data_IF_987251228465
#
_entry.id   IF_987251228465
#
_cell.length_a   1.000
_cell.length_b   1.000
_cell.length_c   1.000
_cell.angle_alpha   90.00
_cell.angle_beta   90.00
_cell.angle_gamma   90.00
#
_symmetry.space_group_name_H-M   'P 1'
#
loop_
_entity.id
_entity.type
_entity.pdbx_description
1 polymer ?
#
# COMPACT_ATOMS: atom_id res chain seq x y z
N UNK A 1 -32.35 -10.32 -33.90
CA UNK A 1 -30.47 -10.61 -33.71
C UNK A 1 -30.26 -9.77 -32.36
N UNK A 2 -29.75 -10.28 -31.49
CA UNK A 2 -29.22 -9.39 -30.38
C UNK A 2 -27.60 -9.11 -30.60
N UNK A 3 -27.67 -7.56 -30.93
CA UNK A 3 -26.09 -7.06 -30.93
C UNK A 3 -25.53 -7.23 -29.59
N UNK A 4 -24.67 -7.92 -29.25
CA UNK A 4 -23.38 -8.14 -28.46
C UNK A 4 -22.68 -6.92 -27.98
N UNK A 5 -23.01 -6.12 -27.47
CA UNK A 5 -22.09 -5.37 -26.28
C UNK A 5 -20.82 -5.11 -25.96
N UNK A 6 -20.13 -5.34 -27.06
CA UNK A 6 -18.76 -5.57 -26.49
C UNK A 6 -18.43 -4.80 -25.49
N UNK A 7 -18.61 -5.07 -24.04
CA UNK A 7 -18.24 -3.85 -23.25
C UNK A 7 -16.27 -3.61 -23.47
N UNK A 8 -16.11 -2.60 -23.66
CA UNK A 8 -14.65 -2.34 -23.41
C UNK A 8 -13.68 -2.19 -22.09
N UNK A 9 -13.04 -3.15 -21.54
CA UNK A 9 -12.57 -3.12 -20.38
C UNK A 9 -11.62 -2.84 -20.38
N UNK A 10 -11.51 -1.32 -19.92
CA UNK A 10 -10.30 -0.29 -20.16
C UNK A 10 -9.44 -0.46 -18.75
N UNK A 11 -8.81 -1.64 -19.04
CA UNK A 11 -7.60 -2.17 -18.54
C UNK A 11 -7.02 -0.91 -17.77
N UNK A 12 -6.99 -0.28 -16.76
CA UNK A 12 -6.36 0.87 -16.12
C UNK A 12 -4.88 0.49 -15.40
N UNK A 13 -4.30 0.46 -16.65
CA UNK A 13 -2.71 -0.19 -16.27
C UNK A 13 -2.23 1.08 -15.37
N UNK A 14 -2.30 0.74 -14.27
CA UNK A 14 -1.51 1.90 -13.06
C UNK A 14 0.00 2.07 -13.62
N UNK A 15 0.35 2.81 -13.85
CA UNK A 15 1.58 3.39 -14.65
C UNK A 15 2.39 2.97 -13.33
N UNK A 16 3.23 2.44 -13.53
CA UNK A 16 4.37 2.16 -12.09
C UNK A 16 5.13 3.95 -11.56
N UNK A 17 4.94 3.92 -10.22
CA UNK A 17 5.11 5.31 -9.22
C UNK A 17 7.27 5.72 -10.10
N UNK A 18 6.97 7.04 -9.77
CA UNK A 18 8.27 8.04 -10.25
C UNK A 18 8.74 7.58 -8.91
N UNK A 19 9.88 7.43 -9.20
CA UNK A 19 10.69 7.91 -7.35
C UNK A 19 10.19 8.55 -6.51
N UNK A 20 10.18 10.03 -7.05
CA UNK A 20 9.89 11.48 -6.56
C UNK A 20 8.53 10.90 -5.83
N UNK A 21 7.06 10.16 -6.17
CA UNK A 21 6.22 9.40 -5.18
C UNK A 21 6.84 8.81 -4.11
N UNK A 22 7.66 8.44 -4.14
CA UNK A 22 8.33 7.39 -2.80
C UNK A 22 8.50 8.24 -1.79
N UNK A 23 9.32 9.69 -2.28
CA UNK A 23 9.68 10.21 -1.80
C UNK A 23 8.54 10.92 -0.55
N UNK A 24 7.28 11.29 -1.18
CA UNK A 24 5.94 11.70 -0.66
C UNK A 24 5.64 10.57 -0.08
N UNK A 25 5.83 9.60 0.13
CA UNK A 25 5.84 8.25 0.82
C UNK A 25 6.54 7.79 2.07
N UNK A 26 8.02 8.49 1.71
CA UNK A 26 8.78 8.19 3.12
C UNK A 26 8.89 9.73 4.08
N UNK A 27 7.94 10.54 3.60
CA UNK A 27 7.99 12.23 4.55
C UNK A 27 6.82 11.77 4.88
N UNK A 28 5.41 11.01 4.93
CA UNK A 28 4.35 10.94 5.23
C UNK A 28 4.44 9.69 6.36
N UNK A 29 5.15 8.67 6.32
CA UNK A 29 5.33 7.66 6.90
C UNK A 29 6.65 8.42 8.18
N UNK A 30 7.41 9.08 8.17
CA UNK A 30 8.24 9.74 8.81
C UNK A 30 7.19 10.69 9.43
N UNK A 31 6.14 11.17 9.02
CA UNK A 31 5.57 12.67 10.02
C UNK A 31 4.91 11.68 11.08
N UNK A 32 3.90 10.83 10.26
CA UNK A 32 3.17 9.99 11.18
C UNK A 32 3.78 8.67 11.85
N UNK A 33 5.00 8.19 11.65
CA UNK A 33 5.51 7.10 12.67
C UNK A 33 6.75 7.33 12.44
N UNK A 34 7.44 8.31 13.53
CA UNK A 34 8.64 8.59 13.13
C UNK A 34 9.21 7.81 13.96
N UNK A 35 8.50 6.84 14.62
CA UNK A 35 9.36 5.45 15.30
C UNK A 35 9.22 4.25 14.85
N UNK A 36 9.07 4.34 13.47
CA UNK A 36 8.98 3.31 12.58
C UNK A 36 10.17 3.06 12.38
N UNK A 37 11.15 1.58 12.54
CA UNK A 37 12.01 0.91 12.49
C UNK A 37 11.82 -0.18 10.96
N UNK A 38 10.78 -0.53 11.08
CA UNK A 38 10.71 -1.12 10.03
C UNK A 38 8.83 -0.87 9.13
N UNK A 39 9.41 -1.43 7.91
CA UNK A 39 8.45 -1.67 6.90
C UNK A 39 8.40 -2.67 5.95
N UNK A 40 7.20 -3.37 5.87
CA UNK A 40 6.89 -4.41 5.08
C UNK A 40 6.30 -4.14 3.78
N UNK A 41 6.65 -4.20 2.70
CA UNK A 41 6.34 -4.68 1.19
C UNK A 41 6.10 -5.67 0.62
N UNK A 42 4.47 -5.99 0.47
CA UNK A 42 4.18 -7.10 0.10
C UNK A 42 3.60 -7.15 -1.52
N UNK A 43 4.39 -7.74 -2.19
CA UNK A 43 4.91 -8.08 -3.38
C UNK A 43 5.22 -9.15 -4.52
N UNK A 44 5.01 -9.08 -5.92
CA UNK A 44 5.82 -10.00 -6.57
C UNK A 44 7.17 -9.19 -6.77
N UNK A 45 8.17 -9.51 -6.38
CA UNK A 45 10.16 -8.92 -6.04
C UNK A 45 10.49 -9.09 -7.13
N UNK A 46 10.11 -9.95 -8.12
CA UNK A 46 10.37 -9.78 -9.70
C UNK A 46 10.11 -8.79 -10.51
N UNK A 47 8.45 -8.46 -10.65
CA UNK A 47 8.46 -7.27 -11.09
C UNK A 47 8.22 -5.74 -10.58
N UNK A 48 8.18 -5.57 -9.44
CA UNK A 48 8.47 -4.86 -8.59
C UNK A 48 9.87 -4.29 -8.13
N UNK A 49 10.85 -4.67 -8.82
CA UNK A 49 11.97 -4.08 -8.00
C UNK A 49 12.51 -2.65 -8.67
N UNK A 50 11.80 -2.16 -9.64
CA UNK A 50 12.25 -0.71 -9.83
C UNK A 50 11.26 0.20 -8.30
N UNK A 51 9.99 -0.34 -8.35
CA UNK A 51 9.42 0.53 -6.51
C UNK A 51 10.23 -0.12 -5.95
N UNK A 52 10.38 -1.31 -5.39
CA UNK A 52 11.54 -1.55 -4.01
C UNK A 52 12.42 -0.80 -3.66
N UNK A 53 13.15 -0.62 -5.17
CA UNK A 53 14.36 0.08 -4.92
C UNK A 53 14.32 1.74 -4.18
N UNK A 54 13.17 2.13 -5.19
CA UNK A 54 12.75 3.86 -4.67
C UNK A 54 11.91 3.32 -3.33
N UNK A 55 11.30 2.63 -3.16
CA UNK A 55 11.00 3.02 -1.31
C UNK A 55 12.10 2.72 -0.44
N UNK A 56 13.35 1.90 -0.94
CA UNK A 56 14.17 2.04 -0.36
C UNK A 56 15.38 3.20 -0.56
N UNK A 57 15.05 4.25 -1.53
CA UNK A 57 15.74 4.98 -1.41
C UNK A 57 14.73 6.15 -0.60
N UNK A 58 13.46 6.18 -0.45
CA UNK A 58 12.85 7.18 -0.25
C UNK A 58 12.80 7.12 1.42
N UNK A 59 13.30 5.79 2.03
CA UNK A 59 12.72 5.73 3.49
C UNK A 59 14.33 5.09 4.06
N UNK A 60 15.23 5.91 4.02
CA UNK A 60 16.85 5.75 4.25
C UNK A 60 16.64 5.45 5.71
N UNK A 61 17.59 4.30 6.73
CA UNK A 61 17.14 4.12 7.67
C UNK A 61 15.81 3.27 8.44
N UNK A 62 15.29 2.94 7.03
CA UNK A 62 13.94 2.27 8.05
C UNK A 62 14.52 0.74 6.81
N UNK A 63 13.99 -0.26 8.11
CA UNK A 63 14.53 -1.53 7.58
C UNK A 63 13.25 -1.99 6.33
N UNK A 64 13.34 -2.45 5.50
CA UNK A 64 12.65 -2.71 4.28
C UNK A 64 12.64 -4.37 4.45
N UNK A 65 11.02 -5.01 5.11
CA UNK A 65 10.72 -6.18 4.92
C UNK A 65 9.84 -6.75 3.42
N UNK A 66 10.88 -7.20 2.76
CA UNK A 66 10.24 -7.33 1.74
C UNK A 66 9.28 -9.22 1.48
N UNK A 67 7.98 -8.88 1.47
CA UNK A 67 7.65 -9.76 1.66
C UNK A 67 7.09 -10.39 0.41
N UNK A 68 7.84 -11.79 -0.43
CA UNK A 68 7.69 -12.14 -1.96
C UNK A 68 6.57 -13.14 -2.28
N UNK A 69 5.62 -12.36 -3.02
CA UNK A 69 4.30 -13.37 -3.18
C UNK A 69 4.70 -13.66 -4.34
N UNK A 70 3.93 -14.91 -5.23
CA UNK A 70 3.91 -14.86 -6.63
C UNK A 70 2.69 -14.96 -6.91
N UNK A 71 1.68 -15.06 -6.36
CA UNK A 71 0.17 -15.14 -6.35
C UNK A 71 -0.61 -14.99 -5.17
N UNK A 72 -2.03 -15.22 -5.42
CA UNK A 72 -2.90 -15.21 -4.36
C UNK A 72 -2.94 -16.08 -3.35
N UNK A 73 -2.33 -17.23 -3.75
CA UNK A 73 -2.62 -18.41 -2.69
C UNK A 73 -1.06 -18.02 -1.60
N UNK A 74 0.05 -17.59 -1.93
CA UNK A 74 1.02 -17.36 -1.22
C UNK A 74 0.30 -16.15 0.12
N UNK A 75 -1.00 -15.64 -0.07
CA UNK A 75 -1.27 -14.51 0.94
C UNK A 75 -1.16 -15.20 2.34
N UNK A 76 -1.78 -16.41 2.73
CA UNK A 76 -1.93 -16.85 3.73
C UNK A 76 -0.35 -16.99 4.84
N UNK A 77 0.66 -17.48 3.71
CA UNK A 77 2.26 -17.42 4.24
C UNK A 77 2.09 -16.02 4.46
N UNK A 78 2.05 -15.26 3.24
CA UNK A 78 2.57 -13.38 3.54
C UNK A 78 1.93 -13.05 5.05
N UNK A 79 0.49 -12.85 5.32
CA UNK A 79 0.15 -12.81 6.58
C UNK A 79 0.10 -13.31 7.61
N UNK A 80 0.79 -14.55 7.60
CA UNK A 80 2.44 -15.16 9.13
C UNK A 80 2.85 -14.54 8.97
N UNK A 81 4.48 -14.78 7.69
CA UNK A 81 4.77 -13.48 8.34
C UNK A 81 5.19 -12.15 8.95
N UNK A 82 4.04 -11.33 8.16
CA UNK A 82 3.75 -9.97 8.87
C UNK A 82 3.51 -9.86 10.06
N UNK A 83 2.59 -11.33 10.95
CA UNK A 83 2.46 -11.50 11.99
C UNK A 83 3.55 -12.01 13.04
N UNK A 84 4.41 -12.78 12.57
CA UNK A 84 5.41 -13.28 12.96
C UNK A 84 6.60 -12.07 12.96
N UNK A 85 6.80 -11.04 12.00
CA UNK A 85 7.66 -10.20 12.32
C UNK A 85 7.46 -8.67 12.97
N UNK A 86 6.17 -8.43 12.43
CA UNK A 86 5.52 -7.54 13.42
C UNK A 86 5.76 -6.10 12.46
N UNK A 87 5.91 -5.69 11.09
CA UNK A 87 6.58 -4.30 11.23
C UNK A 87 5.64 -3.38 11.66
N UNK A 88 6.29 -2.26 11.61
CA UNK A 88 5.71 -1.00 11.92
C UNK A 88 4.69 -0.84 11.22
N UNK A 89 4.43 -0.57 10.04
CA UNK A 89 3.94 -0.05 8.95
C UNK A 89 4.17 -0.99 7.45
N UNK A 90 2.50 -1.46 6.84
CA UNK A 90 3.11 -1.77 5.21
C UNK A 90 2.39 -0.95 4.53
N UNK A 91 3.41 -1.06 3.46
CA UNK A 91 3.23 -0.38 2.24
C UNK A 91 3.28 -1.16 1.05
N UNK A 92 1.86 -0.90 0.58
CA UNK A 92 1.32 -1.28 -0.33
C UNK A 92 2.00 -0.98 -2.33
N UNK A 93 2.24 -1.77 -2.83
CA UNK A 93 2.33 -1.45 -4.11
C UNK A 93 1.71 -0.51 -5.27
N UNK A 94 1.43 0.29 -5.91
CA UNK A 94 0.60 0.48 -7.12
C UNK A 94 1.43 -0.85 -8.11
N UNK A 95 0.40 -1.10 -8.91
CA UNK A 95 0.63 -1.54 -10.40
C UNK A 95 1.56 -2.96 -9.84
N UNK A 96 1.50 -3.70 -8.52
CA UNK A 96 1.51 -4.77 -8.59
C UNK A 96 0.66 -5.76 -9.02
N UNK A 97 0.70 -7.09 -9.71
CA UNK A 97 -0.21 -7.54 -10.17
C UNK A 97 -0.90 -8.80 -9.36
N UNK A 98 -0.03 -8.95 -7.79
CA UNK A 98 -0.60 -10.05 -6.75
C UNK A 98 -1.39 -9.05 -5.49
N UNK A 99 -0.41 -8.05 -4.98
CA UNK A 99 -1.13 -7.34 -3.82
C UNK A 99 -0.72 -6.02 -3.81
N UNK A 100 -1.19 -5.40 -5.46
CA UNK A 100 -1.28 -4.18 -5.84
C UNK A 100 -2.29 -3.84 -5.16
N UNK A 101 -2.36 -1.65 -5.29
CA UNK A 101 -3.51 -1.17 -4.08
C UNK A 101 -4.98 -1.62 -5.75
N UNK A 102 -6.10 -1.56 -4.92
CA UNK A 102 -7.26 -1.89 -5.41
C UNK A 102 -7.28 -3.21 -6.00
N UNK A 103 -6.78 -4.57 -5.44
CA UNK A 103 -6.77 -5.92 -5.70
C UNK A 103 -7.79 -6.47 -4.23
N UNK A 104 -8.04 -7.48 -5.18
CA UNK A 104 -8.61 -8.43 -3.65
C UNK A 104 -7.94 -8.96 -2.68
N UNK A 105 -6.43 -9.07 -3.25
CA UNK A 105 -5.63 -9.26 -1.95
C UNK A 105 -5.04 -8.04 -1.23
N UNK A 106 -4.91 -7.05 -1.92
CA UNK A 106 -4.71 -5.86 -1.05
C UNK A 106 -5.87 -5.76 -0.22
N UNK A 107 -6.76 -5.69 0.03
CA UNK A 107 -8.40 -5.52 0.42
C UNK A 107 -8.02 -6.51 1.66
N UNK A 108 -7.86 -8.11 1.34
CA UNK A 108 -7.68 -9.11 2.27
C UNK A 108 -6.15 -8.59 3.26
N UNK A 109 -5.30 -8.37 2.81
CA UNK A 109 -4.08 -7.91 3.50
C UNK A 109 -4.27 -6.50 4.35
N UNK A 110 -5.64 -5.87 3.67
CA UNK A 110 -5.79 -4.19 4.85
C UNK A 110 -6.03 -4.89 5.92
N UNK A 111 -7.70 -6.00 5.63
CA UNK A 111 -8.31 -6.09 6.29
C UNK A 111 -7.89 -6.87 7.87
N UNK A 112 -7.04 -7.60 7.21
CA UNK A 112 -6.25 -8.42 8.51
C UNK A 112 -5.38 -7.56 9.38
N UNK A 113 -4.46 -6.84 8.69
CA UNK A 113 -3.87 -5.90 9.58
C UNK A 113 -4.02 -4.78 10.00
N UNK A 114 -5.43 -3.97 9.75
CA UNK A 114 -6.04 -3.36 10.92
C UNK A 114 -6.83 -4.36 12.06
N UNK A 115 -7.23 -5.26 12.20
CA UNK A 115 -7.28 -6.42 13.27
C UNK A 115 -6.54 -6.81 14.01
N UNK A 116 -4.99 -6.27 13.73
CA UNK A 116 -4.01 -6.73 14.34
C UNK A 116 -2.94 -5.04 14.72
N UNK A 117 -3.53 -4.10 14.32
CA UNK A 117 -2.95 -2.78 14.73
C UNK A 117 -1.87 -2.44 13.73
N UNK A 118 -1.77 -3.01 12.62
CA UNK A 118 -0.53 -2.34 11.57
C UNK A 118 -1.29 -1.33 10.65
N UNK A 119 -1.07 -0.58 10.78
CA UNK A 119 -1.35 0.46 9.64
C UNK A 119 -0.80 -0.17 8.37
N UNK A 120 -1.70 0.49 6.89
CA UNK A 120 -1.11 0.26 6.22
C UNK A 120 -1.33 1.51 5.22
N UNK A 121 -0.20 1.41 4.12
CA UNK A 121 -0.25 2.61 2.95
C UNK A 121 -0.41 2.66 1.85
N UNK A 122 -1.38 3.02 1.24
CA UNK A 122 -1.51 2.64 -0.33
C UNK A 122 -0.62 3.93 -1.07
N UNK A 123 -0.98 3.65 -2.51
CA UNK A 123 -0.33 4.69 -3.54
C UNK A 123 -1.84 5.10 -4.15
N UNK A 124 -2.95 4.46 -4.06
CA UNK A 124 -4.04 4.98 -4.87
C UNK A 124 -5.50 5.12 -3.95
N UNK A 125 -6.14 6.19 -4.24
CA UNK A 125 -7.10 6.23 -3.64
C UNK A 125 -7.76 5.33 -3.25
N UNK A 126 -8.03 3.82 -4.52
CA UNK A 126 -9.02 2.85 -4.40
C UNK A 126 -8.24 2.10 -3.03
N UNK A 127 -6.45 2.07 -3.01
CA UNK A 127 -5.94 1.30 -1.58
C UNK A 127 -6.71 1.71 -0.18
N UNK A 128 -7.08 3.39 0.19
CA UNK A 128 -7.23 4.13 1.23
C UNK A 128 -8.61 3.87 1.06
N UNK A 129 -9.68 3.43 0.02
CA UNK A 129 -11.05 3.23 0.33
C UNK A 129 -11.58 1.76 0.72
N UNK A 130 -10.40 0.98 0.33
CA UNK A 130 -10.06 -0.33 1.10
C UNK A 130 -10.12 -0.64 2.38
N UNK A 131 -9.58 0.58 2.89
CA UNK A 131 -9.31 0.37 4.62
C UNK A 131 -7.78 0.77 4.69
N UNK A 132 -7.23 1.32 3.81
CA UNK A 132 -5.52 1.83 4.03
C UNK A 132 -5.44 3.41 4.85
N UNK A 133 -4.59 3.68 6.15
CA UNK A 133 -4.77 4.40 6.84
C UNK A 133 -4.12 5.58 5.83
N UNK A 134 -3.18 5.60 5.09
CA UNK A 134 -2.76 7.01 4.11
C UNK A 134 -2.90 6.09 2.91
N UNK A 135 -3.21 7.12 1.90
CA UNK A 135 -2.98 7.66 0.84
C UNK A 135 -1.44 8.08 -0.04
N UNK A 136 -1.10 7.96 -0.40
CA UNK A 136 0.35 8.76 -0.92
C UNK A 136 0.62 8.55 -2.48
N UNK A 137 0.86 9.36 -3.56
CA UNK A 137 1.19 9.43 -4.89
C UNK A 137 0.01 9.60 -5.87
N UNK A 138 0.58 9.63 -7.33
CA UNK A 138 0.07 9.66 -8.70
C UNK A 138 -1.55 9.30 -8.53
N UNK A 139 -1.80 8.21 -8.33
CA UNK A 139 -3.17 7.36 -7.75
C UNK A 139 -3.71 7.80 -6.92
N UNK A 140 -3.52 8.91 -6.01
CA UNK A 140 -4.52 9.58 -5.68
C UNK A 140 -4.68 11.08 -5.89
N UNK A 141 -4.45 11.56 -7.49
CA UNK A 141 -4.46 12.79 -7.48
C UNK A 141 -3.52 13.71 -6.88
N UNK A 142 -2.19 12.89 -6.71
CA UNK A 142 -0.75 13.77 -5.96
C UNK A 142 -1.09 13.97 -4.12
N UNK A 143 -3.05 14.14 -3.19
CA UNK A 143 -3.43 14.43 -2.39
C UNK A 143 -2.77 13.39 -1.93
N UNK A 144 -2.52 13.76 -0.39
CA UNK A 144 -2.39 12.84 0.96
C UNK A 144 -3.71 12.47 1.16
N UNK A 145 -4.42 11.40 1.32
CA UNK A 145 -5.74 10.81 1.46
C UNK A 145 -5.20 9.98 2.86
N UNK A 146 -6.25 10.30 3.41
CA UNK A 146 -6.35 9.39 4.90
C UNK A 146 -7.77 8.71 5.42
N UNK A 147 -8.03 7.87 5.52
CA UNK A 147 -8.90 6.59 6.40
C UNK A 147 -9.21 7.27 7.70
N UNK A 148 -9.99 8.06 8.54
CA UNK A 148 -9.89 8.60 9.55
C UNK A 148 -10.18 7.47 10.51
N UNK A 149 -10.75 6.91 10.14
CA UNK A 149 -11.56 5.81 10.78
C UNK A 149 -10.98 4.74 10.82
N UNK A 150 -10.08 4.51 10.10
CA UNK A 150 -8.88 2.91 10.41
C UNK A 150 -7.95 3.52 11.01
N UNK A 151 -7.68 4.68 11.00
CA UNK A 151 -6.52 5.59 11.50
C UNK A 151 -6.57 5.59 12.96
N UNK A 152 -7.92 5.93 13.31
CA UNK A 152 -8.83 5.97 14.55
C UNK A 152 -8.55 4.27 15.22
N UNK A 153 -8.59 3.54 14.79
CA UNK A 153 -8.95 1.97 14.92
C UNK A 153 -7.35 1.39 14.91
N UNK A 154 -6.78 1.92 14.27
CA UNK A 154 -5.03 1.99 14.81
C UNK A 154 -3.76 2.73 15.46
N UNK A 155 -4.76 3.56 15.65
CA UNK A 155 -3.88 4.27 16.99
C UNK A 155 -3.24 4.76 16.08
N UNK A 156 -3.39 5.61 15.00
CA UNK A 156 -2.48 6.21 14.28
C UNK A 156 -3.27 7.55 13.98
N UNK A 157 -2.53 8.83 14.19
CA UNK A 157 -2.95 10.41 14.00
C UNK A 157 -2.64 10.14 12.12
N UNK A 158 -3.81 11.32 12.20
CA UNK A 158 -3.70 11.79 10.60
C UNK A 158 -3.14 12.88 10.66
N UNK A 159 -1.94 13.17 9.37
CA UNK A 159 -1.35 14.01 9.27
C UNK A 159 -2.01 14.98 8.62
N UNK A 160 -1.68 16.06 8.98
CA UNK A 160 -1.71 17.72 8.84
C UNK A 160 -1.82 18.11 7.00
N UNK A 161 -2.98 18.37 6.95
CA UNK A 161 -3.27 18.54 5.53
C UNK A 161 -3.58 17.14 4.34
N UNK A 162 -3.77 16.02 5.01
CA UNK A 162 -4.63 15.16 4.56
C UNK A 162 -5.92 15.12 4.46
N UNK A 163 -6.51 14.85 3.26
CA UNK A 163 -7.73 14.64 2.95
C UNK A 163 -8.65 13.68 3.56
N UNK A 164 -9.63 14.00 4.17
CA UNK A 164 -10.13 12.79 4.98
C UNK A 164 -11.18 12.31 3.94
N UNK A 165 -11.42 11.03 3.54
CA UNK A 165 -11.81 9.82 2.66
C UNK A 165 -12.90 9.04 3.50
#
# INVERSE_FOLDING_TARGET
MKLVTLLSAALLATAPLAAGDYDAIGKALRQNWPQAATVAVVCDSAHSKGALDAIAGALPGVKLLIIDVKGQQDMGKALGALNARRPDAVLLVAGDKVAGDGTSAASFLIQRLAATKVPTVATTEAGVRQGAVLGVGPGTGGKLLANAKVASVAGVNIPAGASQI
#
